data_IF_031122425534
#
_entry.id   IF_031122425534
#
_cell.length_a   1.000
_cell.length_b   1.000
_cell.length_c   1.000
_cell.angle_alpha   90.00
_cell.angle_beta   90.00
_cell.angle_gamma   90.00
#
_symmetry.space_group_name_H-M   'P 1'
#
loop_
_entity.id
_entity.type
_entity.pdbx_description
1 polymer ?
#
# COMPACT_ATOMS: atom_id res chain seq x y z
N UNK A 1 -30.44 -11.14 -17.62
CA UNK A 1 -29.62 -9.45 -17.17
C UNK A 1 -28.79 -10.10 -16.35
N UNK A 2 -27.34 -10.19 -17.05
CA UNK A 2 -26.24 -10.42 -16.25
C UNK A 2 -25.23 -8.90 -15.38
N UNK A 3 -26.05 -9.57 -14.04
CA UNK A 3 -24.83 -8.89 -13.49
C UNK A 3 -23.41 -9.18 -13.36
N UNK A 4 -22.95 -8.23 -13.86
CA UNK A 4 -21.41 -8.30 -14.09
C UNK A 4 -21.11 -7.80 -12.54
N UNK A 5 -20.41 -9.54 -11.52
CA UNK A 5 -19.57 -9.12 -10.76
C UNK A 5 -18.58 -7.41 -10.91
N UNK A 6 -19.11 -6.28 -10.71
CA UNK A 6 -17.79 -5.45 -10.06
C UNK A 6 -16.92 -6.02 -9.12
N UNK A 7 -16.15 -6.67 -9.60
CA UNK A 7 -15.59 -6.48 -8.33
C UNK A 7 -14.88 -5.77 -7.94
N UNK A 8 -15.05 -5.60 -6.56
CA UNK A 8 -14.87 -4.46 -5.51
C UNK A 8 -13.17 -5.17 -4.71
N UNK A 9 -12.20 -4.58 -4.89
CA UNK A 9 -11.30 -4.65 -3.66
C UNK A 9 -11.21 -4.53 -2.39
N UNK A 10 -10.43 -4.86 -1.18
CA UNK A 10 -10.64 -4.73 -0.02
C UNK A 10 -8.93 -4.21 -0.24
N UNK A 11 -8.53 -3.18 0.72
CA UNK A 11 -7.34 -2.60 0.85
C UNK A 11 -6.90 -2.58 2.23
N UNK A 12 -6.02 -3.16 2.68
CA UNK A 12 -4.90 -2.91 4.32
C UNK A 12 -4.50 -1.65 4.11
N UNK A 13 -4.82 -0.79 4.59
CA UNK A 13 -3.83 0.65 4.76
C UNK A 13 -3.74 0.57 6.33
N UNK A 14 -2.62 0.96 6.13
CA UNK A 14 -1.52 1.73 7.90
C UNK A 14 -1.13 3.03 7.58
N UNK A 15 -2.05 3.83 8.13
CA UNK A 15 -1.50 5.24 7.91
C UNK A 15 -0.15 5.70 9.51
N UNK A 16 0.41 5.42 8.98
CA UNK A 16 1.76 5.60 9.75
C UNK A 16 2.15 6.97 10.69
N UNK A 17 2.61 7.87 9.83
CA UNK A 17 2.73 8.87 10.24
C UNK A 17 3.08 10.62 9.26
N UNK A 18 2.85 11.55 9.88
CA UNK A 18 3.08 12.69 9.02
C UNK A 18 3.83 13.37 9.48
N UNK A 19 4.65 13.69 8.22
CA UNK A 19 5.66 14.85 8.75
C UNK A 19 5.38 16.30 7.77
N UNK A 20 5.89 17.44 8.48
CA UNK A 20 6.15 18.99 8.40
C UNK A 20 4.73 19.37 8.04
N UNK A 21 3.76 19.07 8.87
CA UNK A 21 2.60 19.57 8.32
C UNK A 21 1.79 20.40 9.58
N UNK A 22 1.71 21.81 8.85
CA UNK A 22 1.84 23.36 9.18
C UNK A 22 0.50 23.38 10.07
N UNK A 23 0.31 23.45 11.26
CA UNK A 23 -0.77 23.60 12.02
C UNK A 23 -0.87 24.09 13.50
N UNK A 24 -1.06 24.64 14.31
CA UNK A 24 -0.90 25.51 15.21
C UNK A 24 -1.10 24.09 16.39
N UNK A 25 -0.64 24.43 17.62
CA UNK A 25 -0.05 23.31 18.69
C UNK A 25 -1.23 23.08 18.87
N UNK A 26 -1.77 23.48 19.19
CA UNK A 26 -3.57 23.49 20.16
C UNK A 26 -4.20 22.86 19.35
N UNK A 27 -4.15 22.35 18.24
CA UNK A 27 -5.38 21.51 17.28
C UNK A 27 -4.76 20.03 17.41
N UNK A 28 -6.06 19.80 17.06
CA UNK A 28 -6.37 18.11 17.33
C UNK A 28 -6.06 17.94 15.35
N UNK A 29 -5.70 16.77 15.41
CA UNK A 29 -4.97 16.10 13.61
C UNK A 29 -5.32 15.01 13.87
N UNK A 30 -6.58 14.54 12.64
CA UNK A 30 -6.29 13.29 12.15
C UNK A 30 -6.04 13.13 10.94
N UNK A 31 -6.32 11.75 10.33
CA UNK A 31 -6.65 11.68 8.79
C UNK A 31 -8.13 11.19 8.46
N UNK A 32 -8.28 11.38 7.02
CA UNK A 32 -9.54 10.72 7.24
C UNK A 32 -8.68 10.34 5.82
N UNK A 33 -9.31 8.63 5.62
CA UNK A 33 -8.47 7.98 4.10
C UNK A 33 -10.10 7.64 3.52
N UNK A 34 -10.55 8.16 2.15
CA UNK A 34 -11.55 8.19 1.11
C UNK A 34 -11.10 7.51 0.35
N UNK A 35 -12.21 6.13 0.24
CA UNK A 35 -11.94 5.76 -1.44
C UNK A 35 -13.13 6.95 -2.21
N UNK A 36 -13.08 6.66 -3.54
CA UNK A 36 -13.99 7.52 -4.71
C UNK A 36 -14.94 7.45 -4.71
N UNK A 37 -15.79 6.41 -3.26
CA UNK A 37 -17.03 6.56 -3.17
C UNK A 37 -17.60 6.36 -1.59
N UNK A 38 -18.65 6.01 -0.93
CA UNK A 38 -18.95 6.67 0.21
C UNK A 38 -18.37 5.86 1.33
N UNK A 39 -17.19 4.79 1.22
CA UNK A 39 -16.51 4.31 1.92
C UNK A 39 -14.98 5.35 2.49
N UNK A 40 -15.12 5.47 4.04
CA UNK A 40 -14.52 6.22 4.40
C UNK A 40 -13.86 5.96 6.10
N UNK A 41 -12.39 5.65 6.11
CA UNK A 41 -12.17 4.99 7.50
C UNK A 41 -11.51 6.68 7.94
N UNK A 42 -11.56 6.81 9.61
CA UNK A 42 -10.59 7.78 10.08
C UNK A 42 -9.96 7.76 11.14
N UNK A 43 -8.51 8.03 11.35
CA UNK A 43 -7.27 7.85 12.41
C UNK A 43 -8.41 8.69 14.01
N UNK A 44 -7.83 8.33 14.84
CA UNK A 44 -7.82 8.71 16.01
C UNK A 44 -7.23 10.39 15.62
N UNK A 45 -7.68 11.48 16.69
CA UNK A 45 -7.10 12.55 16.83
C UNK A 45 -5.52 12.25 17.68
N UNK A 46 -4.78 13.07 17.14
CA UNK A 46 -3.82 13.41 17.96
C UNK A 46 -3.54 14.65 18.14
N UNK A 47 -2.66 15.36 19.70
CA UNK A 47 -2.41 16.86 19.56
C UNK A 47 -1.20 17.01 19.30
N UNK A 48 -0.76 17.84 18.33
CA UNK A 48 0.25 18.25 17.96
C UNK A 48 1.20 19.15 19.43
N UNK A 49 1.18 19.21 20.24
CA UNK A 49 1.66 19.61 21.59
C UNK A 49 1.83 18.62 22.51
N UNK A 50 1.28 17.17 22.26
CA UNK A 50 1.84 16.52 23.03
C UNK A 50 2.96 14.89 22.51
N UNK A 51 2.76 15.48 20.95
CA UNK A 51 3.81 14.93 20.50
C UNK A 51 5.08 15.28 20.29
N UNK A 52 4.89 16.58 20.90
CA UNK A 52 6.45 17.35 20.89
C UNK A 52 7.32 17.56 20.09
N UNK A 53 6.35 17.34 18.06
CA UNK A 53 7.72 16.86 17.00
C UNK A 53 6.97 18.04 15.81
N UNK A 54 7.38 17.32 15.30
CA UNK A 54 7.53 17.92 13.04
C UNK A 54 6.60 16.50 12.72
N UNK A 55 6.55 15.61 13.48
CA UNK A 55 6.30 13.99 12.93
C UNK A 55 4.93 14.34 13.74
N UNK A 56 3.70 13.77 13.09
CA UNK A 56 2.44 13.39 14.05
C UNK A 56 2.20 11.57 14.16
N UNK A 57 2.31 10.95 14.44
CA UNK A 57 1.93 9.53 14.81
C UNK A 57 0.79 8.93 14.84
N UNK A 58 0.26 7.95 13.87
CA UNK A 58 -1.52 7.80 14.29
C UNK A 58 -0.74 6.19 14.48
N UNK A 59 -0.31 5.20 13.49
CA UNK A 59 0.39 3.97 13.60
C UNK A 59 -0.89 3.23 13.86
N UNK A 60 -2.73 3.44 12.90
CA UNK A 60 -3.11 3.37 12.45
C UNK A 60 -4.00 2.29 11.34
N UNK A 61 -4.31 1.21 11.81
CA UNK A 61 -4.84 0.09 10.79
C UNK A 61 -6.20 -0.26 10.07
N UNK A 62 -6.26 0.55 8.93
CA UNK A 62 -8.09 0.08 8.55
C UNK A 62 -8.22 -0.95 7.51
N UNK A 63 -9.34 -1.75 7.26
CA UNK A 63 -9.39 -2.17 6.37
C UNK A 63 -10.53 -1.57 5.00
N UNK A 64 -10.10 -0.78 4.38
CA UNK A 64 -10.98 -0.27 3.26
C UNK A 64 -11.43 -1.12 2.43
N UNK A 65 -12.57 -0.88 1.44
CA UNK A 65 -13.25 -1.59 0.66
C UNK A 65 -13.59 -0.63 -0.39
N UNK A 66 -12.79 -0.86 -1.97
CA UNK A 66 -12.68 0.21 -2.80
C UNK A 66 -13.42 -0.55 -3.93
N UNK A 67 -14.66 0.49 -4.90
CA UNK A 67 -15.15 -0.33 -5.51
C UNK A 67 -14.45 -0.39 -6.60
N UNK A 68 -15.03 -1.10 -7.92
CA UNK A 68 -14.00 -1.59 -9.00
C UNK A 68 -13.92 -0.24 -9.52
N UNK A 69 -14.74 1.10 -10.20
CA UNK A 69 -14.87 2.20 -10.84
C UNK A 69 -14.22 2.86 -9.98
N UNK A 70 -13.53 2.82 -8.94
CA UNK A 70 -12.61 3.88 -8.18
C UNK A 70 -10.85 3.80 -8.59
N UNK A 71 -10.60 5.13 -9.03
CA UNK A 71 -9.34 4.99 -9.90
C UNK A 71 -8.40 5.68 -8.56
N UNK A 72 -8.71 6.28 -7.66
CA UNK A 72 -7.92 6.97 -6.15
C UNK A 72 -8.35 6.89 -5.37
N UNK A 73 -7.12 6.86 -4.17
CA UNK A 73 -7.86 7.28 -2.97
C UNK A 73 -7.07 8.66 -2.22
N UNK A 74 -8.32 9.21 -1.44
CA UNK A 74 -7.92 10.45 -0.61
C UNK A 74 -7.52 10.23 0.45
N UNK A 75 -6.50 10.81 0.98
CA UNK A 75 -5.92 11.14 2.04
C UNK A 75 -5.95 12.09 2.66
N UNK A 76 -7.02 12.97 3.69
CA UNK A 76 -6.93 14.04 3.59
C UNK A 76 -7.19 14.26 5.28
N UNK A 77 -6.25 15.24 5.40
CA UNK A 77 -5.57 15.74 6.77
C UNK A 77 -6.26 16.90 7.42
N UNK A 78 -7.44 16.13 8.04
CA UNK A 78 -8.30 17.45 9.24
C UNK A 78 -7.71 17.97 10.07
N UNK A 79 -8.26 19.03 10.58
CA UNK A 79 -7.65 20.33 11.66
C UNK A 79 -9.15 20.44 12.45
N UNK A 80 -9.00 19.70 13.87
CA UNK A 80 -10.24 19.59 14.14
C UNK A 80 -9.76 21.00 15.48
N UNK A 81 -10.48 22.16 15.50
CA UNK A 81 -10.54 23.18 16.11
C UNK A 81 -11.70 23.92 16.94
N UNK A 82 -11.55 24.61 18.13
CA UNK A 82 -12.89 25.71 18.76
C UNK A 82 -13.94 25.75 17.71
N UNK A 83 -13.11 26.24 16.34
CA UNK A 83 -14.21 27.10 15.23
C UNK A 83 -14.70 25.86 13.85
N UNK A 84 -14.34 24.79 14.12
CA UNK A 84 -14.95 23.80 13.31
C UNK A 84 -13.73 23.03 12.83
N UNK A 85 -13.69 21.78 11.88
CA UNK A 85 -12.85 21.48 11.21
C UNK A 85 -12.31 21.74 9.89
N UNK A 86 -10.99 21.77 9.26
CA UNK A 86 -10.87 22.31 8.54
C UNK A 86 -9.84 21.39 7.66
N UNK A 87 -9.78 20.49 6.57
CA UNK A 87 -8.75 19.91 5.66
C UNK A 87 -7.53 21.13 5.46
N UNK A 88 -6.22 21.01 6.07
CA UNK A 88 -5.31 21.29 5.97
C UNK A 88 -4.56 20.35 4.81
N UNK A 89 -4.74 19.52 4.37
CA UNK A 89 -3.77 18.99 3.23
C UNK A 89 -4.61 17.54 2.83
N UNK A 90 -4.31 17.39 1.32
CA UNK A 90 -4.60 16.42 0.63
C UNK A 90 -3.82 15.72 0.15
N UNK A 91 -3.69 14.64 -0.41
CA UNK A 91 -3.00 13.74 -1.14
C UNK A 91 -3.88 12.48 -1.88
N UNK A 92 -3.56 12.49 -2.72
CA UNK A 92 -5.06 11.53 -3.86
C UNK A 92 -3.67 11.12 -4.90
N UNK A 93 -3.56 9.40 -4.21
CA UNK A 93 -3.13 8.59 -4.94
C UNK A 93 -3.57 7.80 -5.92
N UNK A 94 -3.23 7.39 -7.07
CA UNK A 94 -4.12 6.49 -7.88
C UNK A 94 -3.97 5.32 -7.60
N UNK A 95 -5.09 4.19 -7.53
CA UNK A 95 -4.95 2.95 -7.64
C UNK A 95 -3.52 2.60 -7.77
N UNK A 96 -3.43 2.99 -9.55
CA UNK A 96 -2.22 1.82 -10.09
C UNK A 96 -1.33 2.00 -9.91
N UNK A 97 -1.09 2.95 -8.83
CA UNK A 97 0.26 3.09 -7.95
C UNK A 97 0.71 1.85 -7.11
N UNK A 98 -0.55 0.69 -6.30
CA UNK A 98 -0.37 -0.01 -5.68
C UNK A 98 -1.18 -1.60 -5.84
N UNK A 99 -2.22 -1.10 -7.10
CA UNK A 99 -3.09 -2.55 -7.76
C UNK A 99 -2.10 -2.42 -8.84
N UNK A 100 -1.15 -1.79 -9.71
CA UNK A 100 -1.04 -1.86 -11.34
C UNK A 100 0.05 -2.62 -11.67
N UNK A 101 1.13 -2.92 -10.71
CA UNK A 101 2.42 -3.01 -10.93
C UNK A 101 2.39 -4.61 -11.01
N UNK A 102 1.89 -5.68 -11.81
CA UNK A 102 2.63 -7.55 -11.83
C UNK A 102 2.01 -8.46 -10.70
N UNK A 103 1.79 -9.00 -11.22
CA UNK A 103 0.86 -10.20 -10.21
C UNK A 103 1.34 -10.45 -9.33
N UNK A 104 2.47 -10.08 -8.62
CA UNK A 104 3.38 -10.55 -7.50
C UNK A 104 3.61 -9.28 -6.50
N UNK A 105 2.55 -8.55 -6.87
CA UNK A 105 2.80 -7.72 -5.91
C UNK A 105 1.57 -7.20 -4.84
N UNK A 106 0.14 -8.36 -5.57
CA UNK A 106 -0.87 -8.00 -4.42
C UNK A 106 -0.69 -8.77 -2.85
N UNK A 107 0.33 -8.84 -2.52
CA UNK A 107 0.36 -9.58 -1.19
C UNK A 107 1.44 -8.89 -0.52
N UNK A 108 2.41 -8.12 -0.73
CA UNK A 108 3.41 -7.02 -0.95
C UNK A 108 2.89 -6.07 0.20
N UNK A 109 3.42 -5.59 1.63
CA UNK A 109 3.10 -4.51 1.65
C UNK A 109 3.86 -3.69 1.08
N UNK A 110 3.04 -2.56 0.66
CA UNK A 110 3.95 -1.47 -0.03
C UNK A 110 4.29 -0.23 1.24
N UNK A 111 5.09 0.47 1.45
CA UNK A 111 5.42 1.60 2.38
C UNK A 111 5.72 2.54 1.38
N UNK A 112 4.77 3.69 1.85
CA UNK A 112 4.88 5.32 0.63
C UNK A 112 4.80 6.37 1.46
N UNK A 113 5.40 7.16 0.79
CA UNK A 113 5.20 8.61 0.75
C UNK A 113 4.60 9.16 0.28
N UNK A 114 3.65 10.33 0.40
CA UNK A 114 2.77 11.51 -0.36
C UNK A 114 2.93 12.90 0.57
N UNK A 115 3.13 13.39 -0.45
CA UNK A 115 3.13 14.58 -0.26
C UNK A 115 1.58 15.80 -0.40
N UNK A 116 1.02 16.23 0.98
CA UNK A 116 0.10 17.13 1.46
C UNK A 116 0.10 18.44 0.47
N UNK A 117 -1.14 18.73 -0.35
CA UNK A 117 -1.23 19.80 -1.21
C UNK A 117 -2.74 20.57 0.11
N UNK A 118 -2.66 21.70 0.73
CA UNK A 118 -3.26 22.66 0.58
C UNK A 118 -4.70 22.91 0.44
N UNK A 119 -6.06 23.62 0.84
CA UNK A 119 -6.27 24.39 -0.17
C UNK A 119 -6.29 25.02 -0.99
N UNK A 120 -4.78 25.71 -1.23
CA UNK A 120 -4.27 26.79 -2.15
C UNK A 120 -3.73 26.00 -2.83
N UNK A 121 -3.36 24.35 -2.98
CA UNK A 121 -2.68 23.76 -3.88
C UNK A 121 -1.39 23.53 -3.06
N UNK A 122 -0.58 24.32 -1.97
CA UNK A 122 0.58 24.40 -1.23
C UNK A 122 1.33 23.09 -0.97
N UNK A 123 2.41 22.95 -0.90
CA UNK A 123 2.61 21.69 -0.23
C UNK A 123 2.23 21.56 1.22
N UNK A 124 2.27 21.02 2.14
CA UNK A 124 1.61 21.26 3.63
C UNK A 124 2.54 20.04 4.00
N UNK A 125 3.12 19.37 4.06
CA UNK A 125 3.45 18.34 4.57
C UNK A 125 3.77 17.20 3.89
N UNK A 126 4.05 16.31 4.34
CA UNK A 126 4.28 14.73 4.05
C UNK A 126 3.08 13.68 4.90
N UNK A 127 2.99 12.33 3.68
CA UNK A 127 1.92 11.60 4.92
C UNK A 127 2.64 10.45 4.66
N UNK A 128 2.91 9.46 5.68
CA UNK A 128 3.46 8.33 5.32
C UNK A 128 2.86 6.82 5.57
N UNK A 129 2.28 6.22 4.64
CA UNK A 129 2.02 4.91 5.11
C UNK A 129 1.53 3.71 4.42
N UNK A 130 1.39 2.47 4.41
CA UNK A 130 1.20 1.12 4.23
C UNK A 130 0.07 0.58 3.52
N UNK A 131 0.24 0.14 2.39
CA UNK A 131 -0.75 -0.40 1.93
C UNK A 131 -0.57 -1.88 1.41
N UNK A 132 -1.81 -2.63 1.77
CA UNK A 132 -1.65 -4.02 0.40
C UNK A 132 -2.86 -4.23 0.48
N UNK A 133 -2.89 -5.07 -1.08
CA UNK A 133 -4.10 -5.72 -0.94
C UNK A 133 -4.61 -6.71 -0.83
N UNK A 134 -5.96 -6.56 -0.05
CA UNK A 134 -6.71 -8.20 0.49
C UNK A 134 -7.34 -8.66 -0.49
N UNK A 135 -6.57 -10.19 -0.92
CA UNK A 135 -7.61 -10.85 -1.80
C UNK A 135 -8.37 -12.04 -0.54
N UNK A 136 -9.47 -11.84 -1.18
CA UNK A 136 -10.58 -13.30 -0.13
C UNK A 136 -9.40 -14.23 -1.11
N UNK A 137 -9.03 -15.12 0.07
CA UNK A 137 -8.72 -16.68 -0.17
C UNK A 137 -10.07 -17.12 -0.11
N UNK A 138 -10.12 -17.76 -1.23
CA UNK A 138 -10.82 -19.08 -1.65
C UNK A 138 -10.97 -19.85 -0.04
N UNK A 139 -12.43 -19.74 0.21
CA UNK A 139 -12.21 -20.82 1.80
C UNK A 139 -12.60 -22.08 0.98
N UNK A 140 -11.37 -23.10 1.42
CA UNK A 140 -11.71 -24.33 1.04
C UNK A 140 -12.30 -24.98 1.81
N UNK A 141 -13.84 -25.04 1.43
CA UNK A 141 -14.59 -25.76 2.58
C UNK A 141 -14.12 -27.22 2.82
N UNK A 142 -14.19 -27.10 4.48
CA UNK A 142 -13.52 -28.73 4.62
C UNK A 142 -14.86 -29.31 4.02
N UNK A 143 -14.56 -30.27 2.84
CA UNK A 143 -14.60 -31.65 2.94
C UNK A 143 -14.00 -32.78 3.23
N UNK A 144 -14.06 -33.14 4.54
CA UNK A 144 -13.75 -34.65 5.46
C UNK A 144 -14.13 -35.72 4.06
N UNK A 145 -12.57 -36.05 3.00
CA UNK A 145 -12.50 -37.34 2.44
C UNK A 145 -10.73 -38.16 3.02
N UNK A 146 -10.96 -38.94 4.17
CA UNK A 146 -9.99 -39.73 4.99
C UNK A 146 -9.06 -40.26 3.40
N UNK A 147 -7.75 -40.25 3.17
CA UNK A 147 -6.61 -41.09 3.54
C UNK A 147 -5.65 -40.59 3.33
N UNK A 148 -4.48 -40.69 4.10
CA UNK A 148 -2.95 -41.35 3.47
C UNK A 148 -2.14 -39.55 3.21
N UNK A 149 -1.89 -39.55 4.44
CA UNK A 149 -0.40 -38.17 4.62
C UNK A 149 0.21 -38.46 3.54
N UNK A 150 1.73 -37.34 3.29
CA UNK A 150 2.38 -36.90 3.70
C UNK A 150 2.91 -35.54 3.84
N UNK A 151 3.48 -35.52 5.32
CA UNK A 151 3.78 -33.75 5.41
C UNK A 151 4.20 -32.95 4.28
N UNK A 152 4.13 -31.40 4.90
CA UNK A 152 4.13 -30.07 4.01
C UNK A 152 6.13 -30.59 4.41
N UNK A 153 6.97 -30.09 2.89
CA UNK A 153 8.63 -29.84 3.12
C UNK A 153 8.43 -28.60 2.51
N UNK A 154 8.79 -27.61 2.78
CA UNK A 154 9.01 -26.65 1.86
C UNK A 154 10.60 -26.74 1.58
N UNK A 155 10.85 -26.83 0.47
CA UNK A 155 12.14 -26.87 -0.26
C UNK A 155 11.93 -25.66 -1.03
N UNK A 156 13.03 -24.38 -1.62
CA UNK A 156 13.31 -23.95 -2.38
C UNK A 156 13.33 -24.51 -3.82
N UNK A 157 12.60 -24.54 -4.71
CA UNK A 157 13.13 -25.18 -6.04
C UNK A 157 14.40 -24.26 -6.62
N UNK A 158 15.33 -24.60 -6.02
CA UNK A 158 17.01 -24.44 -6.75
C UNK A 158 16.80 -24.97 -8.19
N UNK A 159 16.63 -24.52 -9.64
CA UNK A 159 16.60 -24.95 -10.75
C UNK A 159 17.87 -25.54 -10.97
N UNK A 160 17.62 -27.21 -10.34
CA UNK A 160 18.39 -28.26 -10.60
C UNK A 160 18.49 -28.68 -12.31
N UNK A 161 18.74 -28.67 -13.10
CA UNK A 161 19.31 -28.77 -14.64
C UNK A 161 19.85 -30.18 -14.61
N UNK A 162 18.69 -31.37 -15.42
CA UNK A 162 19.02 -32.88 -15.77
C UNK A 162 19.94 -32.60 -16.35
N UNK A 163 21.10 -33.11 -16.15
CA UNK A 163 22.54 -33.44 -16.42
C UNK A 163 22.41 -35.13 -17.04
N UNK A 164 21.60 -35.54 -18.39
CA UNK A 164 22.05 -36.80 -18.67
C UNK A 164 23.66 -37.00 -19.46
N UNK A 165 24.21 -38.19 -19.05
CA UNK A 165 25.69 -38.27 -19.44
C UNK A 165 25.91 -38.35 -20.94
N UNK A 166 26.97 -37.30 -21.04
CA UNK A 166 27.60 -37.50 -22.24
C UNK A 166 29.30 -36.51 -22.24
N UNK A 167 30.30 -36.91 -22.41
CA UNK A 167 31.21 -36.12 -22.12
C UNK A 167 31.54 -34.43 -22.73
N UNK A 168 32.63 -34.24 -22.07
CA UNK A 168 33.16 -32.82 -22.10
C UNK A 168 33.65 -32.54 -23.21
N UNK A 169 33.15 -31.17 -23.64
CA UNK A 169 33.61 -30.24 -24.72
C UNK A 169 33.31 -28.57 -23.88
N UNK A 170 34.15 -28.21 -23.69
CA UNK A 170 34.30 -26.55 -23.31
C UNK A 170 32.91 -25.67 -22.84
N UNK A 171 32.61 -25.06 -22.42
CA UNK A 171 31.75 -24.10 -22.19
C UNK A 171 32.04 -22.99 -21.87
N UNK A 172 32.76 -21.90 -22.68
CA UNK A 172 32.87 -20.50 -21.44
C UNK A 172 31.63 -19.90 -21.41
N UNK A 173 31.82 -19.26 -19.39
CA UNK A 173 30.95 -18.24 -19.08
C UNK A 173 30.51 -16.93 -19.11
N UNK A 174 29.80 -16.47 -20.32
CA UNK A 174 30.05 -14.84 -20.38
C UNK A 174 29.08 -14.56 -19.68
N UNK A 175 29.29 -13.47 -18.83
CA UNK A 175 28.73 -12.87 -17.77
C UNK A 175 27.60 -11.81 -18.24
N UNK A 176 26.65 -11.68 -18.22
CA UNK A 176 25.80 -10.30 -18.84
C UNK A 176 26.34 -9.45 -17.81
N UNK A 177 26.68 -8.11 -17.90
CA UNK A 177 26.95 -7.17 -17.80
C UNK A 177 26.31 -6.24 -18.52
N UNK A 178 25.57 -5.51 -18.36
CA UNK A 178 24.57 -4.41 -18.66
C UNK A 178 24.33 -2.72 -17.63
N UNK A 179 24.92 -2.43 -17.68
CA UNK A 179 24.74 -0.76 -16.96
C UNK A 179 24.82 0.10 -18.36
N UNK A 180 24.32 0.17 -18.99
CA UNK A 180 23.49 2.01 -19.80
C UNK A 180 23.96 2.89 -18.93
N UNK A 181 25.35 3.45 -19.27
CA UNK A 181 25.54 4.64 -19.15
C UNK A 181 25.31 5.78 -20.11
N UNK A 182 24.33 6.58 -20.04
CA UNK A 182 24.29 7.65 -20.96
C UNK A 182 25.62 9.19 -20.15
N UNK A 183 26.38 9.57 -21.33
CA UNK A 183 26.88 10.69 -20.72
C UNK A 183 26.56 11.41 -22.51
N UNK A 184 25.69 12.39 -22.07
CA UNK A 184 26.05 13.65 -22.94
C UNK A 184 27.26 14.49 -22.90
N UNK A 185 28.17 14.41 -23.02
CA UNK A 185 28.39 16.08 -23.59
C UNK A 185 29.71 16.27 -24.85
#
# INVERSE_FOLDING_TARGET
METKSHNACTLEITVISGENIRVDQSSKVYVVVRAESLSCCTTKMVNKEEEGGDVLAWNEKFMLRVPSHAKSITFEVQCQKYKGVRPIGVARIALSDFVGGNIHNHTCLQMLSYGLRDSDGRRNGVIHFSVKVVTPTPNLDETMVTSNGLQLQLQNQVMGFRVGQKNPSHVVIGIPVWWSYNKLV
#
